data_IF_042899620448
#
_entry.id   IF_042899620448
#
_cell.length_a   1.000
_cell.length_b   1.000
_cell.length_c   1.000
_cell.angle_alpha   90.00
_cell.angle_beta   90.00
_cell.angle_gamma   90.00
#
_symmetry.space_group_name_H-M   'P 1'
#
loop_
_entity.id
_entity.type
_entity.pdbx_description
1 polymer ?
#
# COMPACT_ATOMS: atom_id res chain seq x y z
N UNK A 1 18.12 23.60 7.95
CA UNK A 1 17.89 22.29 7.41
C UNK A 1 16.13 22.31 6.73
N UNK A 2 16.22 22.40 5.74
CA UNK A 2 14.27 21.67 4.92
C UNK A 2 13.84 21.08 6.01
N UNK A 3 12.69 21.86 6.00
CA UNK A 3 11.98 20.64 6.76
C UNK A 3 11.32 19.59 5.88
N UNK A 4 11.23 18.41 6.87
CA UNK A 4 10.67 17.43 6.26
C UNK A 4 9.43 17.59 5.88
N UNK A 5 8.57 16.67 5.04
CA UNK A 5 7.37 16.81 5.09
C UNK A 5 6.69 16.17 6.01
N UNK A 6 5.36 16.72 6.29
CA UNK A 6 4.38 15.47 7.57
C UNK A 6 4.55 14.47 7.27
N UNK A 7 4.30 14.00 6.30
CA UNK A 7 4.09 12.14 5.97
C UNK A 7 4.97 12.35 4.50
N UNK A 8 5.14 10.88 5.23
CA UNK A 8 6.57 10.23 3.61
C UNK A 8 5.36 9.89 2.00
N UNK A 9 3.83 10.03 2.39
CA UNK A 9 3.55 9.32 1.03
C UNK A 9 2.47 10.66 1.07
N UNK A 10 2.26 11.51 1.75
CA UNK A 10 0.83 12.62 1.18
C UNK A 10 2.01 14.13 1.67
N UNK A 11 1.57 14.87 0.29
CA UNK A 11 2.37 16.18 0.46
C UNK A 11 1.89 16.89 1.16
N UNK A 12 2.35 17.86 1.80
CA UNK A 12 2.04 18.91 3.13
C UNK A 12 0.35 19.56 2.95
N UNK A 13 0.39 20.08 1.34
CA UNK A 13 -0.83 20.71 1.01
C UNK A 13 -1.42 20.29 1.04
N UNK A 14 -2.16 18.88 0.48
CA UNK A 14 -3.42 17.65 0.88
C UNK A 14 -3.54 17.73 2.68
N UNK A 15 -2.20 17.32 2.92
CA UNK A 15 -2.18 17.15 4.41
C UNK A 15 -3.07 18.07 5.65
N UNK A 16 -2.55 19.26 4.90
CA UNK A 16 -3.06 20.79 5.98
C UNK A 16 -4.79 20.95 5.09
N UNK A 17 -5.06 20.69 3.91
CA UNK A 17 -6.26 20.82 3.48
C UNK A 17 -7.35 19.91 4.12
N UNK A 18 -7.28 18.92 4.69
CA UNK A 18 -7.75 17.76 5.08
C UNK A 18 -7.57 17.82 6.86
N UNK A 19 -6.53 18.74 7.51
CA UNK A 19 -6.38 19.21 9.04
C UNK A 19 -7.64 19.96 9.18
N UNK A 20 -7.79 21.78 7.81
CA UNK A 20 -8.61 22.49 8.00
C UNK A 20 -10.27 21.83 8.10
N UNK A 21 -10.91 20.89 7.47
CA UNK A 21 -11.90 20.15 7.55
C UNK A 21 -12.43 20.21 9.18
N UNK A 22 -13.79 20.66 8.98
CA UNK A 22 -14.74 20.53 10.39
C UNK A 22 -14.45 18.63 10.38
N UNK A 23 -15.26 18.93 12.41
CA UNK A 23 -15.39 17.38 12.42
C UNK A 23 -15.90 16.96 11.89
N UNK A 24 -17.20 17.51 11.45
CA UNK A 24 -18.42 17.16 11.16
C UNK A 24 -18.16 16.38 9.98
N UNK A 25 -17.70 17.51 9.12
CA UNK A 25 -17.05 16.97 7.60
C UNK A 25 -15.81 15.42 7.94
N UNK A 26 -15.05 15.76 8.74
CA UNK A 26 -14.04 14.57 8.72
C UNK A 26 -14.48 13.11 9.28
N UNK A 27 -16.09 13.49 10.19
CA UNK A 27 -16.41 12.31 10.71
C UNK A 27 -17.67 11.82 9.45
N UNK A 28 -18.28 12.75 8.74
CA UNK A 28 -18.83 11.95 7.47
C UNK A 28 -18.24 11.28 6.41
N UNK A 29 -16.56 12.37 6.16
CA UNK A 29 -16.20 11.49 5.41
C UNK A 29 -15.33 10.22 5.53
N UNK A 30 -15.17 10.33 6.79
CA UNK A 30 -14.42 8.76 7.42
C UNK A 30 -15.41 8.10 7.64
N UNK A 31 -16.79 7.94 7.69
CA UNK A 31 -18.10 6.84 7.81
C UNK A 31 -18.04 6.86 9.45
N UNK A 32 -17.36 7.45 10.55
CA UNK A 32 -17.66 7.01 11.90
C UNK A 32 -18.74 7.55 12.46
N UNK A 33 -19.23 8.43 11.88
CA UNK A 33 -21.27 8.39 12.58
C UNK A 33 -20.92 7.56 13.74
N UNK A 34 -21.49 6.57 13.31
CA UNK A 34 -21.88 5.27 14.06
C UNK A 34 -20.54 4.16 14.68
N UNK A 35 -19.50 4.53 14.41
CA UNK A 35 -18.39 3.37 14.48
C UNK A 35 -17.77 3.70 16.13
N UNK A 36 -17.38 2.75 16.95
CA UNK A 36 -17.06 2.97 18.09
C UNK A 36 -16.00 1.67 18.19
N UNK A 37 -14.85 1.94 18.69
CA UNK A 37 -14.02 0.60 18.64
C UNK A 37 -14.43 -0.04 19.52
N UNK A 38 -14.41 -1.69 18.80
CA UNK A 38 -14.84 -2.56 19.76
C UNK A 38 -13.24 -2.74 20.62
N UNK A 39 -14.00 -3.27 22.08
CA UNK A 39 -12.73 -3.51 22.92
C UNK A 39 -11.68 -5.04 22.44
N UNK A 40 -12.86 -5.87 21.97
CA UNK A 40 -12.01 -7.07 21.50
C UNK A 40 -11.71 -6.66 20.12
N UNK A 41 -11.46 -6.12 19.09
CA UNK A 41 -10.67 -5.95 18.44
C UNK A 41 -9.12 -5.07 18.47
N UNK A 42 -9.52 -3.83 19.24
CA UNK A 42 -8.29 -3.41 20.19
C UNK A 42 -7.44 -4.53 20.98
N UNK A 43 -8.02 -5.35 22.11
CA UNK A 43 -7.22 -6.47 22.36
C UNK A 43 -6.57 -7.71 21.82
N UNK A 44 -6.89 -7.93 20.32
CA UNK A 44 -5.77 -8.76 19.49
C UNK A 44 -4.37 -8.63 19.48
N UNK A 45 -3.63 -9.63 19.61
CA UNK A 45 -2.34 -8.96 19.45
C UNK A 45 -1.69 -9.62 18.25
N UNK A 46 -0.79 -9.03 17.60
CA UNK A 46 0.45 -9.35 16.61
C UNK A 46 0.67 -10.34 16.94
N UNK A 47 1.21 -11.53 16.09
CA UNK A 47 2.01 -12.90 16.53
C UNK A 47 3.06 -12.28 16.37
N UNK A 48 4.39 -12.87 17.01
CA UNK A 48 5.98 -13.03 16.86
C UNK A 48 6.44 -13.02 15.71
N UNK A 49 6.06 -14.22 14.60
CA UNK A 49 6.08 -14.32 13.78
C UNK A 49 4.72 -14.24 12.69
N UNK A 50 4.64 -13.81 11.38
CA UNK A 50 3.54 -14.48 10.23
C UNK A 50 3.76 -15.12 9.27
N UNK A 51 3.24 -16.37 8.76
CA UNK A 51 3.78 -17.13 8.16
C UNK A 51 2.92 -16.57 6.58
N UNK A 52 3.83 -16.64 5.68
CA UNK A 52 3.20 -16.52 4.15
C UNK A 52 1.91 -16.13 4.13
N UNK A 53 1.43 -14.99 3.38
CA UNK A 53 0.21 -14.81 2.68
C UNK A 53 0.06 -15.10 1.08
N UNK A 54 0.35 -16.99 1.16
CA UNK A 54 -0.03 -17.02 -0.42
C UNK A 54 -0.79 -18.44 -0.44
N UNK A 55 -2.23 -18.35 -1.41
CA UNK A 55 -2.86 -18.96 -1.67
C UNK A 55 -2.43 -20.70 -1.98
N UNK A 56 -0.88 -21.07 -1.95
CA UNK A 56 -1.05 -22.33 -2.16
C UNK A 56 0.27 -22.60 -1.32
N UNK A 57 0.02 -21.73 0.45
CA UNK A 57 0.48 -22.48 1.33
C UNK A 57 -1.04 -23.03 2.12
N UNK A 58 -0.54 -24.02 3.42
CA UNK A 58 -1.16 -25.11 4.16
C UNK A 58 -2.12 -23.70 4.59
N UNK A 59 -3.77 -23.97 4.89
CA UNK A 59 -4.82 -23.02 5.01
C UNK A 59 -4.53 -22.72 6.56
N UNK A 60 -3.89 -23.68 7.11
CA UNK A 60 -3.59 -23.04 8.58
C UNK A 60 -2.40 -21.95 8.59
N UNK A 61 -1.56 -22.01 7.87
CA UNK A 61 -0.34 -21.03 7.44
C UNK A 61 -1.06 -19.24 7.03
N UNK A 62 -1.70 -19.76 6.25
CA UNK A 62 -2.28 -18.51 5.60
C UNK A 62 -2.83 -17.78 6.70
N UNK A 63 -4.10 -18.70 7.62
CA UNK A 63 -4.86 -17.51 8.46
C UNK A 63 -4.11 -16.84 9.45
N UNK A 64 -2.85 -17.08 9.73
CA UNK A 64 -1.84 -16.55 10.43
C UNK A 64 -1.85 -14.96 10.14
N UNK A 65 -1.69 -14.90 9.01
CA UNK A 65 -1.04 -13.50 7.46
C UNK A 65 -2.42 -12.79 7.71
N UNK A 66 -3.66 -13.44 7.55
CA UNK A 66 -4.71 -12.94 7.30
C UNK A 66 -5.33 -12.06 8.74
N UNK A 67 -5.25 -13.08 9.95
CA UNK A 67 -5.08 -12.51 10.92
C UNK A 67 -4.34 -11.39 11.63
N UNK A 68 -3.37 -11.23 11.02
CA UNK A 68 -2.58 -10.25 11.19
C UNK A 68 -3.08 -8.75 10.80
N UNK A 69 -3.05 -9.43 9.28
CA UNK A 69 -3.42 -7.52 8.45
C UNK A 69 -4.74 -7.29 9.24
N UNK A 70 -5.76 -8.41 9.55
CA UNK A 70 -7.25 -8.02 10.30
C UNK A 70 -6.63 -7.19 11.48
N UNK A 71 -5.95 -7.39 12.00
CA UNK A 71 -5.74 -6.38 13.96
C UNK A 71 -5.10 -5.08 13.29
N UNK A 72 -4.35 -5.42 12.26
CA UNK A 72 -3.65 -4.10 11.67
C UNK A 72 -4.62 -3.19 11.23
N UNK A 73 -5.77 -3.76 10.36
CA UNK A 73 -6.58 -2.58 10.34
C UNK A 73 -7.74 -2.29 10.78
N UNK A 74 -8.07 -3.01 12.06
CA UNK A 74 -8.67 -3.03 12.69
C UNK A 74 -8.28 -1.79 14.09
N UNK A 75 -6.90 -2.15 14.40
CA UNK A 75 -5.95 -1.06 14.98
C UNK A 75 -5.94 0.52 14.28
N UNK A 76 -5.55 0.59 12.78
CA UNK A 76 -5.57 1.52 11.58
C UNK A 76 -7.23 2.49 11.68
N UNK A 77 -8.14 1.48 11.96
CA UNK A 77 -9.25 2.22 11.84
C UNK A 77 -9.69 2.80 13.11
N UNK A 78 -9.41 2.22 14.70
CA UNK A 78 -9.36 2.89 15.61
C UNK A 78 -8.34 4.56 15.82
N UNK A 79 -7.38 4.07 15.33
CA UNK A 79 -6.65 5.39 15.18
C UNK A 79 -7.16 6.23 14.29
N UNK A 80 -7.53 6.35 12.86
CA UNK A 80 -8.26 7.17 12.72
C UNK A 80 -9.56 7.55 13.29
N UNK A 81 -10.72 6.86 13.66
CA UNK A 81 -11.50 7.37 14.73
C UNK A 81 -11.41 8.36 16.12
N UNK A 82 -9.92 7.86 16.58
CA UNK A 82 -9.59 9.10 18.00
C UNK A 82 -9.08 10.12 17.30
N UNK A 83 -8.24 10.16 15.91
CA UNK A 83 -7.54 11.27 15.20
C UNK A 83 -8.88 11.87 14.88
N UNK A 84 -10.39 11.69 14.12
CA UNK A 84 -11.30 11.97 13.43
C UNK A 84 -12.45 12.72 15.26
N UNK A 85 -12.71 12.08 16.28
CA UNK A 85 -13.01 12.15 17.31
C UNK A 85 -12.13 12.66 18.82
N UNK A 86 -11.03 12.73 18.57
CA UNK A 86 -10.15 13.76 19.79
C UNK A 86 -10.20 13.18 21.29
N UNK A 87 -10.44 11.58 21.09
CA UNK A 87 -10.58 10.97 21.94
C UNK A 87 -9.19 10.45 22.56
N UNK A 88 -9.12 11.04 23.76
CA UNK A 88 -8.07 10.76 24.58
C UNK A 88 -7.75 9.28 25.29
N UNK A 89 -8.99 8.95 26.01
CA UNK A 89 -9.22 7.50 26.32
C UNK A 89 -8.47 6.38 25.48
N UNK A 90 -9.37 6.33 24.25
CA UNK A 90 -9.10 5.64 23.74
C UNK A 90 -7.68 5.95 22.57
N UNK A 91 -6.91 7.18 22.64
CA UNK A 91 -5.90 7.14 21.97
C UNK A 91 -4.58 6.66 23.21
N UNK A 92 -4.91 6.64 24.58
CA UNK A 92 -4.15 6.15 25.38
C UNK A 92 -4.03 4.66 25.34
N UNK A 93 -5.41 3.86 25.04
CA UNK A 93 -5.24 2.51 25.09
C UNK A 93 -4.37 2.09 23.64
N UNK A 94 -4.75 2.97 22.98
CA UNK A 94 -4.17 2.43 21.29
C UNK A 94 -2.83 2.72 21.42
N UNK A 95 -1.89 3.86 22.08
CA UNK A 95 -0.39 3.93 22.11
C UNK A 95 0.06 2.75 23.63
N UNK A 96 -0.41 2.26 24.40
CA UNK A 96 -0.34 1.45 25.07
C UNK A 96 0.27 -0.27 24.44
N UNK A 97 -1.10 -0.23 23.19
CA UNK A 97 -1.31 -1.59 22.55
C UNK A 97 -0.10 -1.34 21.31
N UNK A 98 0.53 -0.46 21.07
CA UNK A 98 1.56 -0.18 20.17
C UNK A 98 2.84 -0.79 21.11
N UNK A 99 2.85 0.15 22.05
CA UNK A 99 3.94 -0.48 22.98
C UNK A 99 3.90 -1.75 23.30
N UNK A 100 2.86 -2.24 23.95
CA UNK A 100 3.29 -4.12 23.92
C UNK A 100 3.28 -4.61 22.87
N UNK A 101 2.79 -4.20 21.74
CA UNK A 101 3.66 -5.12 20.71
C UNK A 101 5.08 -5.25 20.65
N UNK A 102 5.73 -3.52 20.64
CA UNK A 102 6.77 -3.43 20.38
C UNK A 102 7.94 -3.62 21.64
N UNK A 103 7.04 -4.27 22.91
CA UNK A 103 7.89 -4.88 24.44
C UNK A 103 7.45 -6.79 23.71
N UNK A 104 6.48 -7.14 23.07
CA UNK A 104 6.32 -8.56 23.00
C UNK A 104 7.15 -8.79 21.75
N UNK A 105 8.04 -8.10 20.88
CA UNK A 105 8.99 -7.87 19.84
C UNK A 105 7.50 -9.01 18.63
N UNK A 106 6.86 -8.22 18.43
CA UNK A 106 5.53 -8.25 17.74
C UNK A 106 6.31 -8.33 15.72
N UNK A 107 6.44 -9.71 15.26
CA UNK A 107 6.38 -9.72 13.66
C UNK A 107 8.34 -9.58 13.77
N UNK A 108 9.15 -9.63 14.56
CA UNK A 108 10.14 -9.21 14.77
C UNK A 108 11.20 -11.06 14.17
N UNK A 109 10.31 -12.00 14.53
CA UNK A 109 10.15 -13.13 14.09
C UNK A 109 10.25 -13.65 12.40
N UNK A 110 9.89 -12.89 12.31
CA UNK A 110 9.09 -13.30 10.53
C UNK A 110 10.35 -13.38 9.51
N UNK A 111 10.74 -14.20 8.94
CA UNK A 111 11.93 -14.65 7.98
C UNK A 111 11.89 -13.78 7.09
N UNK A 112 12.91 -13.64 6.27
CA UNK A 112 12.52 -12.94 5.05
C UNK A 112 12.74 -13.89 3.57
N UNK A 113 11.86 -14.80 3.40
CA UNK A 113 12.12 -16.16 2.34
C UNK A 113 11.00 -15.06 1.21
N UNK A 114 12.69 -14.98 0.51
CA UNK A 114 11.88 -14.75 -0.98
C UNK A 114 12.76 -15.48 -1.81
N UNK A 115 12.35 -15.72 -2.70
CA UNK A 115 12.87 -16.72 -3.62
C UNK A 115 13.92 -15.69 -4.73
N UNK A 116 14.85 -16.19 -5.10
CA UNK A 116 16.19 -15.65 -6.03
C UNK A 116 15.71 -15.91 -7.48
N UNK A 117 14.87 -14.89 -7.80
CA UNK A 117 14.05 -15.07 -9.51
C UNK A 117 15.15 -14.95 -10.61
N UNK A 118 16.72 -15.10 -10.16
CA UNK A 118 17.80 -14.85 -10.90
C UNK A 118 17.98 -16.78 -10.60
N UNK A 119 18.24 -17.58 -9.54
CA UNK A 119 18.47 -18.69 -9.66
C UNK A 119 17.29 -19.98 -8.99
N UNK A 120 16.07 -19.48 -8.95
CA UNK A 120 14.65 -20.24 -8.80
C UNK A 120 15.03 -20.66 -7.26
N UNK A 121 16.01 -20.10 -6.16
CA UNK A 121 16.32 -21.10 -5.11
C UNK A 121 15.37 -20.17 -4.10
N UNK A 122 14.96 -21.51 -3.37
CA UNK A 122 14.39 -20.70 -2.02
C UNK A 122 15.36 -20.33 -0.81
N UNK A 123 15.31 -18.93 -0.21
CA UNK A 123 16.36 -19.12 0.64
C UNK A 123 16.13 -20.05 1.66
N UNK A 124 17.43 -20.71 2.51
CA UNK A 124 17.69 -21.40 2.97
C UNK A 124 17.04 -21.25 4.47
N UNK A 125 17.03 -20.25 5.05
CA UNK A 125 16.03 -20.44 6.16
C UNK A 125 14.40 -20.77 5.92
N UNK A 126 14.20 -20.98 4.81
CA UNK A 126 12.60 -21.28 4.81
C UNK A 126 12.51 -22.33 4.38
N UNK A 127 13.23 -24.00 4.25
CA UNK A 127 13.64 -24.98 3.88
C UNK A 127 12.40 -25.33 5.16
N UNK A 128 11.75 -25.94 4.57
CA UNK A 128 10.81 -27.13 5.07
C UNK A 128 9.72 -26.33 5.79
N UNK A 129 9.27 -24.68 5.58
CA UNK A 129 8.09 -23.86 6.27
C UNK A 129 7.61 -23.82 4.68
N UNK A 130 7.98 -24.12 3.47
CA UNK A 130 7.52 -23.91 2.43
C UNK A 130 7.03 -25.19 1.57
N UNK A 131 5.84 -25.80 1.26
CA UNK A 131 6.16 -27.15 0.43
C UNK A 131 5.49 -26.81 -0.47
N UNK A 132 5.68 -26.85 -2.13
CA UNK A 132 4.80 -26.25 -3.10
C UNK A 132 4.78 -28.22 -3.99
N UNK A 133 3.43 -28.52 -3.79
CA UNK A 133 2.76 -30.19 -3.52
C UNK A 133 2.93 -30.02 -5.25
N UNK A 134 3.20 -29.19 -6.42
CA UNK A 134 3.31 -29.23 -7.52
C UNK A 134 4.89 -29.06 -8.30
N UNK A 135 5.54 -28.80 -7.24
CA UNK A 135 7.13 -28.55 -8.27
C UNK A 135 7.37 -27.30 -8.95
N UNK A 136 6.12 -26.68 -8.95
CA UNK A 136 5.88 -25.54 -9.77
C UNK A 136 6.52 -24.46 -9.07
N UNK A 137 7.13 -23.37 -10.13
CA UNK A 137 7.87 -21.99 -10.00
C UNK A 137 6.97 -21.16 -9.02
N UNK A 138 7.53 -21.08 -7.31
CA UNK A 138 7.09 -20.52 -6.27
C UNK A 138 6.79 -19.39 -6.73
N UNK A 139 5.33 -18.49 -6.34
CA UNK A 139 5.34 -17.38 -5.92
C UNK A 139 6.20 -17.02 -4.87
N UNK A 140 7.07 -15.74 -5.15
CA UNK A 140 7.66 -14.89 -3.69
C UNK A 140 6.55 -15.62 -2.41
N UNK A 141 7.42 -15.85 -1.37
CA UNK A 141 7.29 -16.46 -0.10
C UNK A 141 6.20 -14.56 0.47
N UNK A 142 5.41 -14.68 1.03
CA UNK A 142 5.00 -12.80 0.87
C UNK A 142 4.92 -12.55 2.39
N UNK A 143 5.50 -13.36 3.48
CA UNK A 143 5.62 -13.54 4.59
C UNK A 143 6.44 -12.08 5.36
N UNK A 144 7.22 -11.79 4.65
CA UNK A 144 8.30 -10.68 4.41
C UNK A 144 7.33 -9.81 4.43
N UNK A 145 6.75 -9.36 2.76
CA UNK A 145 5.76 -8.40 2.51
C UNK A 145 4.64 -8.38 3.22
N UNK A 146 4.03 -8.79 3.61
CA UNK A 146 2.73 -8.60 4.53
C UNK A 146 3.51 -8.08 5.72
N UNK A 147 4.63 -8.50 6.65
CA UNK A 147 5.06 -7.97 7.54
C UNK A 147 5.42 -6.57 7.43
N UNK A 148 6.34 -6.00 6.35
CA UNK A 148 6.51 -4.96 5.90
C UNK A 148 5.36 -3.62 5.93
N UNK A 149 3.90 -4.23 4.75
CA UNK A 149 3.38 -3.55 4.80
C UNK A 149 2.74 -3.28 6.43
N UNK A 150 2.33 -4.39 7.05
CA UNK A 150 1.65 -3.72 9.00
C UNK A 150 3.23 -2.59 9.22
N UNK A 151 4.38 -3.37 9.26
CA UNK A 151 5.16 -2.30 10.62
C UNK A 151 5.32 -1.19 9.56
N UNK A 152 5.52 -0.91 8.37
CA UNK A 152 5.01 0.79 7.28
C UNK A 152 4.09 1.26 7.96
N UNK A 153 3.06 0.35 7.71
CA UNK A 153 1.37 1.40 8.48
C UNK A 153 1.60 1.76 9.72
N UNK A 154 1.81 0.70 10.06
CA UNK A 154 2.46 1.21 11.85
C UNK A 154 3.48 2.19 12.63
N UNK A 155 4.72 2.28 11.40
CA UNK A 155 5.12 2.99 11.86
C UNK A 155 4.64 4.95 11.36
N UNK A 156 4.05 4.59 10.07
CA UNK A 156 3.32 6.07 9.72
C UNK A 156 2.47 6.38 10.89
N UNK A 157 1.52 5.59 10.99
CA UNK A 157 1.06 5.99 12.24
C UNK A 157 0.80 6.29 13.49
N UNK A 158 2.30 5.99 14.14
CA UNK A 158 3.53 6.30 15.02
C UNK A 158 3.76 7.83 15.04
N UNK A 159 4.34 8.10 13.49
CA UNK A 159 4.99 9.36 13.17
C UNK A 159 3.99 10.15 13.23
N UNK A 160 2.55 10.15 12.36
CA UNK A 160 1.99 11.39 12.56
C UNK A 160 1.08 11.29 14.38
N UNK A 161 0.73 10.47 14.58
CA UNK A 161 -0.70 9.95 15.68
C UNK A 161 0.32 10.25 17.26
N UNK A 162 1.41 9.74 17.01
CA UNK A 162 1.97 9.20 18.78
C UNK A 162 3.23 10.19 18.96
N UNK A 163 4.18 10.54 18.14
CA UNK A 163 5.17 10.77 18.03
C UNK A 163 5.42 11.93 19.12
N UNK A 164 4.70 13.29 19.00
CA UNK A 164 4.48 14.16 20.02
C UNK A 164 3.70 13.69 21.43
N UNK A 165 3.05 12.45 21.79
CA UNK A 165 1.51 12.16 22.43
C UNK A 165 2.60 12.11 23.49
N UNK A 166 2.64 12.95 24.68
CA UNK A 166 3.25 12.18 25.53
C UNK A 166 4.91 12.52 25.15
N UNK A 167 5.71 13.27 25.20
CA UNK A 167 6.37 13.55 24.37
C UNK A 167 7.57 12.52 25.35
N UNK A 168 7.69 12.92 27.05
CA UNK A 168 8.65 12.54 27.94
C UNK A 168 8.40 11.15 27.81
N UNK A 169 7.19 10.19 27.86
CA UNK A 169 7.39 8.65 27.99
C UNK A 169 7.94 7.61 27.57
N UNK A 170 8.56 6.97 28.49
CA UNK A 170 9.52 5.74 28.38
C UNK A 170 9.49 4.79 27.31
N UNK A 171 7.61 4.66 27.09
CA UNK A 171 7.36 3.96 26.04
C UNK A 171 7.89 3.87 24.88
N UNK A 172 8.02 5.72 24.11
CA UNK A 172 8.83 5.81 22.47
C UNK A 172 9.91 5.05 22.70
N UNK A 173 10.80 5.01 23.83
CA UNK A 173 12.28 4.31 23.51
C UNK A 173 11.97 2.82 22.88
N UNK A 174 11.05 2.32 23.64
CA UNK A 174 11.04 0.83 23.02
C UNK A 174 10.30 0.68 21.81
N UNK A 175 9.11 1.46 21.35
CA UNK A 175 8.53 1.87 20.37
C UNK A 175 9.84 2.24 18.84
N UNK A 176 10.37 2.74 19.18
CA UNK A 176 11.49 3.26 18.17
C UNK A 176 12.76 2.10 18.19
N UNK A 177 12.94 1.53 19.37
CA UNK A 177 13.83 -0.13 19.09
C UNK A 177 13.40 -0.68 18.82
N UNK A 178 11.48 -1.41 18.76
CA UNK A 178 11.14 -1.82 17.57
C UNK A 178 11.51 -1.89 16.44
N UNK A 179 10.94 -0.38 16.23
CA UNK A 179 10.79 -0.61 14.22
C UNK A 179 12.62 -1.02 14.01
N UNK A 180 13.77 -0.35 14.84
CA UNK A 180 15.35 -0.37 13.96
C UNK A 180 15.33 -2.00 13.42
N UNK A 181 15.02 -3.25 13.40
CA UNK A 181 15.80 -4.36 13.19
C UNK A 181 14.74 -4.55 12.00
N UNK A 182 13.40 -3.96 11.47
CA UNK A 182 13.23 -3.81 9.99
C UNK A 182 13.96 -3.04 9.04
N UNK A 183 14.61 -1.94 9.68
CA UNK A 183 15.07 -1.21 8.81
C UNK A 183 16.79 -2.52 7.81
N UNK A 184 16.87 -2.79 8.73
CA UNK A 184 18.46 -3.64 8.24
C UNK A 184 17.65 -5.01 7.42
N UNK A 185 16.54 -5.35 7.70
CA UNK A 185 16.14 -6.50 7.15
C UNK A 185 15.56 -6.38 5.80
N UNK A 186 15.13 -4.69 5.56
CA UNK A 186 14.35 -4.32 4.50
C UNK A 186 16.01 -3.67 3.54
N UNK A 187 16.32 -4.78 2.86
CA UNK A 187 17.55 -4.59 1.61
C UNK A 187 16.46 -3.63 0.42
N UNK A 188 16.40 -2.44 -0.32
CA UNK A 188 15.89 -2.26 -1.00
C UNK A 188 16.25 -3.43 -2.67
N UNK A 189 15.47 -3.62 -3.33
CA UNK A 189 15.81 -4.21 -4.57
C UNK A 189 16.96 -3.69 -5.34
N UNK A 190 17.80 -4.26 -5.31
CA UNK A 190 19.20 -3.98 -6.54
C UNK A 190 18.17 -3.26 -7.96
N UNK A 191 17.32 -3.80 -8.38
CA UNK A 191 16.40 -3.62 -9.61
C UNK A 191 14.94 -3.17 -8.71
N UNK A 192 14.48 -2.24 -9.75
CA UNK A 192 12.91 -2.24 -9.31
C UNK A 192 12.13 -3.07 -10.27
N UNK A 193 11.01 -3.71 -9.76
CA UNK A 193 10.19 -4.10 -10.33
C UNK A 193 8.62 -3.50 -9.59
N UNK A 194 7.86 -3.95 -10.57
CA UNK A 194 6.21 -3.32 -10.85
C UNK A 194 5.98 -4.41 -9.37
N UNK A 195 4.80 -4.50 -8.71
CA UNK A 195 4.66 -5.44 -7.81
C UNK A 195 5.58 -5.31 -6.82
N UNK A 196 6.92 -5.23 -6.84
CA UNK A 196 7.92 -5.21 -5.86
C UNK A 196 8.33 -3.99 -5.15
N UNK A 197 7.57 -2.95 -6.30
CA UNK A 197 7.76 -1.63 -5.34
C UNK A 197 7.15 -1.02 -4.21
N UNK A 198 5.84 -1.59 -4.22
CA UNK A 198 5.00 -1.56 -2.56
C UNK A 198 5.55 -2.08 -1.46
N UNK A 199 5.90 -3.87 -2.15
CA UNK A 199 6.41 -4.18 -0.66
C UNK A 199 7.68 -4.09 -0.25
N UNK A 200 8.96 -3.28 -1.11
CA UNK A 200 10.46 -3.20 -0.96
C UNK A 200 10.29 -1.64 -0.73
N UNK A 201 9.88 -0.90 -1.56
CA UNK A 201 10.16 0.98 -1.49
C UNK A 201 9.42 1.75 -0.91
N UNK A 202 8.23 1.44 -0.80
CA UNK A 202 7.37 1.81 0.80
C UNK A 202 7.52 1.74 1.78
N UNK A 203 7.55 0.39 2.20
CA UNK A 203 8.54 0.44 3.27
C UNK A 203 9.79 1.17 4.27
N UNK A 204 10.86 1.19 3.04
CA UNK A 204 11.96 1.66 3.02
C UNK A 204 11.43 3.51 3.30
N UNK A 205 10.80 3.62 2.53
CA UNK A 205 10.91 5.28 2.54
C UNK A 205 9.99 5.76 3.71
N UNK A 206 8.80 5.05 4.00
CA UNK A 206 8.48 5.57 5.64
C UNK A 206 9.17 5.18 6.43
N UNK A 207 10.03 4.21 6.69
CA UNK A 207 10.63 4.23 7.87
C UNK A 207 12.35 4.59 7.80
N UNK A 208 12.51 5.78 6.39
CA UNK A 208 13.59 6.08 6.90
C UNK A 208 13.24 7.89 6.43
N UNK A 209 12.00 8.27 6.74
CA UNK A 209 11.35 9.58 6.17
C UNK A 209 11.56 10.36 7.16
N UNK A 210 12.61 10.03 8.49
CA UNK A 210 12.88 10.96 9.57
C UNK A 210 14.56 11.50 8.96
N UNK A 211 14.93 10.74 7.85
CA UNK A 211 16.70 10.55 7.50
C UNK A 211 16.29 11.16 6.17
N UNK A 212 16.34 12.40 5.98
CA UNK A 212 16.37 13.46 5.00
C UNK A 212 16.96 12.87 3.52
N UNK A 213 18.26 13.19 3.34
CA UNK A 213 19.14 12.21 2.35
C UNK A 213 19.03 10.68 2.10
N UNK A 214 18.64 9.63 3.09
CA UNK A 214 18.18 8.50 3.01
C UNK A 214 17.28 8.35 1.97
N UNK A 215 15.89 9.27 2.63
CA UNK A 215 14.92 9.39 2.09
C UNK A 215 14.77 9.85 0.85
N UNK A 216 15.15 10.48 0.73
CA UNK A 216 15.21 11.29 -0.95
C UNK A 216 15.91 10.92 -1.61
N UNK A 217 16.91 9.91 -1.52
CA UNK A 217 18.00 8.79 -2.47
C UNK A 217 16.29 7.93 -2.71
N UNK A 218 16.37 7.30 -1.70
CA UNK A 218 15.29 6.11 -2.21
C UNK A 218 14.57 6.98 -3.24
N UNK A 219 13.45 7.73 -2.61
CA UNK A 219 12.45 8.21 -3.80
C UNK A 219 12.71 8.75 -5.33
N UNK A 220 14.15 9.54 -5.40
CA UNK A 220 14.79 9.18 -6.56
C UNK A 220 15.16 8.04 -7.02
N UNK A 221 15.10 6.68 -6.60
CA UNK A 221 15.72 5.77 -7.13
C UNK A 221 14.20 5.32 -7.54
N UNK A 222 13.13 4.70 -6.69
CA UNK A 222 11.53 4.65 -6.74
C UNK A 222 10.88 5.09 -8.31
N UNK A 223 11.63 6.64 -8.15
CA UNK A 223 10.39 7.41 -9.09
C UNK A 223 11.27 6.99 -10.49
N UNK A 224 13.03 7.12 -10.55
CA UNK A 224 13.60 6.61 -11.69
C UNK A 224 13.22 5.23 -12.42
N UNK A 225 12.90 4.05 -11.42
CA UNK A 225 12.54 3.04 -11.77
C UNK A 225 11.58 3.00 -12.52
N UNK A 226 10.39 3.85 -11.68
CA UNK A 226 8.74 3.55 -12.04
C UNK A 226 8.81 4.27 -13.40
N UNK A 227 9.74 5.30 -14.47
CA UNK A 227 9.25 5.93 -15.29
C UNK A 227 9.95 5.01 -16.33
N UNK A 228 10.74 3.82 -15.57
CA UNK A 228 11.14 3.15 -17.25
C UNK A 228 10.17 2.04 -17.38
N UNK A 229 9.33 2.24 -16.45
CA UNK A 229 8.02 0.90 -16.21
C UNK A 229 6.79 1.26 -17.10
N UNK A 230 6.46 2.77 -16.94
CA UNK A 230 5.55 3.17 -17.47
C UNK A 230 5.90 3.83 -19.14
N UNK A 231 5.11 3.10 -20.03
CA UNK A 231 5.80 3.32 -21.61
C UNK A 231 5.01 4.24 -22.13
N UNK A 232 5.56 4.99 -23.38
CA UNK A 232 5.04 5.84 -24.05
C UNK A 232 3.67 5.69 -24.34
N UNK A 233 3.31 4.67 -24.79
CA UNK A 233 1.94 4.02 -25.72
C UNK A 233 1.04 4.22 -24.19
N UNK A 234 1.39 4.08 -22.74
CA UNK A 234 0.30 3.85 -21.63
C UNK A 234 0.65 2.87 -20.97
N UNK A 235 0.48 1.65 -21.39
CA UNK A 235 0.99 0.47 -21.36
C UNK A 235 2.38 0.27 -19.42
N UNK A 236 1.70 -0.39 -19.19
CA UNK A 236 2.90 -0.73 -17.76
C UNK A 236 3.48 -2.14 -17.59
N UNK A 237 4.93 -1.90 -17.52
CA UNK A 237 5.45 -2.87 -18.06
C UNK A 237 4.65 -4.26 -17.25
N UNK A 238 4.76 -5.71 -17.01
CA UNK A 238 4.07 -6.63 -16.45
C UNK A 238 2.70 -6.92 -15.42
N UNK A 239 2.81 -5.75 -15.97
CA UNK A 239 1.16 -4.96 -15.57
C UNK A 239 0.38 -5.58 -16.82
N UNK A 240 0.31 -4.49 -17.81
CA UNK A 240 -0.81 -4.52 -19.01
C UNK A 240 -0.76 -5.54 -19.87
N UNK A 241 0.31 -6.42 -19.42
CA UNK A 241 0.32 -7.72 -20.16
C UNK A 241 0.45 -8.89 -19.76
N UNK A 242 -0.87 -9.17 -18.50
CA UNK A 242 -1.32 -9.86 -18.03
C UNK A 242 -2.62 -11.25 -18.26
N UNK A 243 -2.23 -11.04 -19.95
CA UNK A 243 -3.25 -11.65 -20.18
C UNK A 243 -4.88 -11.67 -19.89
N UNK A 244 -5.76 -12.59 -19.32
CA UNK A 244 -7.12 -12.12 -19.27
C UNK A 244 -6.97 -11.39 -17.79
N UNK A 245 -5.96 -10.60 -17.18
CA UNK A 245 -5.86 -10.29 -15.79
C UNK A 245 -5.56 -8.99 -16.30
N UNK A 246 -5.49 -8.60 -17.10
CA UNK A 246 -4.32 -7.17 -18.09
C UNK A 246 -4.83 -6.11 -17.43
N UNK A 247 -6.43 -6.07 -17.21
CA UNK A 247 -6.94 -4.68 -16.99
C UNK A 247 -6.84 -4.66 -15.26
N UNK A 248 -7.23 -5.67 -14.68
CA UNK A 248 -6.81 -5.46 -13.37
C UNK A 248 -5.48 -5.26 -12.87
N UNK A 249 -4.40 -5.96 -13.33
CA UNK A 249 -3.17 -5.46 -12.77
C UNK A 249 -2.67 -3.90 -13.52
N UNK A 250 -3.79 -3.32 -14.57
CA UNK A 250 -3.01 -2.24 -15.02
C UNK A 250 -3.50 -1.46 -14.53
N UNK A 251 -5.24 -1.44 -13.75
CA UNK A 251 -5.61 -0.91 -12.46
C UNK A 251 -5.09 -0.70 -11.02
N UNK A 252 -4.30 -1.73 -11.10
CA UNK A 252 -2.88 -1.95 -9.54
C UNK A 252 -1.75 -1.37 -9.60
N UNK A 253 -1.13 -1.28 -10.86
CA UNK A 253 -0.20 -0.46 -11.41
C UNK A 253 -0.01 1.20 -12.03
N UNK A 254 -1.47 1.55 -11.89
CA UNK A 254 -1.75 2.91 -11.83
C UNK A 254 -2.14 3.14 -10.26
N UNK A 255 -2.48 2.23 -9.29
CA UNK A 255 -2.29 2.44 -8.00
C UNK A 255 -0.86 3.04 -7.68
N UNK A 256 0.03 2.09 -7.93
CA UNK A 256 1.56 1.98 -7.04
C UNK A 256 2.16 3.74 -8.07
N UNK A 257 2.01 3.92 -9.65
CA UNK A 257 1.98 5.06 -10.10
C UNK A 257 1.37 6.37 -9.62
N UNK A 258 0.39 6.38 -9.13
CA UNK A 258 -0.13 7.87 -8.54
C UNK A 258 0.43 7.45 -6.93
N UNK A 259 0.57 6.47 -6.44
CA UNK A 259 1.41 6.81 -4.69
C UNK A 259 2.52 7.22 -5.13
N UNK A 260 3.27 6.78 -6.11
CA UNK A 260 5.41 7.15 -6.16
C UNK A 260 4.86 9.02 -6.91
N UNK A 261 3.94 9.06 -8.19
CA UNK A 261 3.84 10.74 -7.84
C UNK A 261 3.70 11.41 -6.72
N UNK A 262 2.73 10.98 -5.75
CA UNK A 262 2.55 11.65 -4.27
C UNK A 262 3.53 11.58 -3.75
N UNK A 263 4.21 10.34 -3.42
CA UNK A 263 5.91 10.43 -2.37
C UNK A 263 6.88 11.25 -3.15
N UNK A 264 6.44 11.77 -4.47
CA UNK A 264 7.70 12.26 -5.22
C UNK A 264 7.52 13.70 -5.01
N UNK A 265 6.15 14.08 -4.78
CA UNK A 265 5.85 15.67 -4.62
C UNK A 265 6.21 16.18 -2.70
N UNK A 266 5.62 15.01 -1.89
CA UNK A 266 6.04 14.71 -0.53
C UNK A 266 7.61 14.90 -0.45
N UNK A 267 8.35 14.32 -1.03
CA UNK A 267 9.82 14.33 -1.00
C UNK A 267 10.55 15.55 -1.34
N UNK A 268 9.66 16.50 -2.43
CA UNK A 268 10.20 17.49 -3.02
C UNK A 268 11.39 17.05 -4.43
N UNK A 269 11.29 15.70 -4.70
CA UNK A 269 11.91 15.45 -5.51
C UNK A 269 11.55 15.20 -6.86
N UNK A 270 11.85 16.12 -7.90
CA UNK A 270 11.74 16.02 -9.75
C UNK A 270 11.68 15.03 -10.08
N UNK A 271 10.39 14.78 -11.09
CA UNK A 271 9.68 13.74 -11.50
C UNK A 271 10.67 14.23 -13.07
N UNK A 272 10.86 12.63 -13.78
CA UNK A 272 11.17 12.53 -15.16
C UNK A 272 10.29 13.41 -15.89
N UNK A 273 10.42 14.32 -16.70
CA UNK A 273 10.06 15.05 -17.95
C UNK A 273 8.76 14.54 -18.59
N UNK A 274 8.59 13.15 -18.90
CA UNK A 274 7.73 12.51 -19.40
C UNK A 274 6.80 11.68 -18.16
N UNK A 275 7.20 11.95 -17.10
CA UNK A 275 6.45 10.74 -16.30
C UNK A 275 4.94 11.05 -15.89
N UNK A 276 4.29 12.05 -15.55
CA UNK A 276 3.12 12.31 -15.86
C UNK A 276 2.13 12.03 -17.34
N UNK A 277 3.03 12.51 -18.13
CA UNK A 277 2.51 12.14 -19.75
C UNK A 277 2.33 11.24 -19.53
N UNK A 278 2.97 9.98 -19.15
CA UNK A 278 2.77 8.62 -19.41
C UNK A 278 2.16 8.15 -18.76
N UNK A 279 1.98 8.63 -17.83
CA UNK A 279 1.23 8.45 -16.46
C UNK A 279 -0.41 8.54 -16.89
N UNK A 280 -1.01 9.61 -17.38
CA UNK A 280 -1.92 10.51 -17.62
C UNK A 280 -2.31 9.22 -19.01
N UNK A 281 -1.63 8.77 -20.17
CA UNK A 281 -1.69 7.99 -21.03
C UNK A 281 -2.22 6.63 -20.90
N UNK A 282 -1.63 6.29 -19.53
CA UNK A 282 -1.72 4.92 -19.01
C UNK A 282 -3.34 5.26 -18.42
N UNK A 283 -3.88 6.03 -17.76
CA UNK A 283 -5.05 6.25 -16.96
C UNK A 283 -5.87 6.45 -18.26
N UNK A 284 -5.79 7.39 -19.29
CA UNK A 284 -6.75 6.75 -20.59
C UNK A 284 -7.01 5.91 -21.56
N UNK A 285 -5.52 4.55 -21.16
CA UNK A 285 -5.87 3.50 -21.38
C UNK A 285 -6.79 2.64 -20.57
N UNK A 286 -6.72 2.36 -19.17
CA UNK A 286 -7.60 2.68 -18.30
C UNK A 286 -8.80 2.20 -18.79
N UNK A 287 -9.47 3.56 -19.12
CA UNK A 287 -10.53 4.20 -18.83
C UNK A 287 -11.06 3.67 -20.64
N UNK A 288 -10.39 3.66 -21.55
CA UNK A 288 -11.24 3.34 -22.72
C UNK A 288 -10.92 1.29 -22.39
N UNK A 289 -10.33 0.95 -21.80
CA UNK A 289 -10.74 -0.28 -21.41
C UNK A 289 -11.72 -0.94 -20.79
N UNK A 290 -11.70 -0.12 -19.38
CA UNK A 290 -12.92 -0.05 -18.84
C UNK A 290 -13.80 0.24 -18.96
N UNK A 291 -14.26 0.87 -19.94
CA UNK A 291 -15.64 0.91 -21.35
C UNK A 291 -15.61 -0.40 -22.26
N UNK A 292 -14.90 -0.22 -22.70
CA UNK A 292 -14.60 -1.12 -23.56
C UNK A 292 -12.94 -2.65 -23.78
N UNK A 293 -13.69 -3.67 -22.73
CA UNK A 293 -12.30 -4.33 -22.36
C UNK A 293 -11.14 -4.68 -23.62
N UNK A 294 -11.88 -5.52 -24.68
CA UNK A 294 -10.86 -5.27 -25.99
C UNK A 294 -10.02 -4.96 -26.60
N UNK A 295 -9.66 -3.37 -25.55
CA UNK A 295 -9.15 -2.21 -25.74
C UNK A 295 -7.74 -2.31 -25.24
N UNK A 296 -7.21 -3.31 -24.16
CA UNK A 296 -6.42 -4.15 -23.68
C UNK A 296 -5.66 -5.24 -24.07
N UNK A 297 -6.75 -5.98 -25.13
CA UNK A 297 -6.62 -7.35 -25.49
C UNK A 297 -4.87 -7.77 -26.25
N UNK A 298 -4.55 -6.06 -27.22
CA UNK A 298 -3.13 -6.28 -27.75
C UNK A 298 -2.05 -6.51 -26.87
N UNK A 299 -1.86 -6.14 -25.74
CA UNK A 299 -1.05 -5.78 -24.75
C UNK A 299 -1.45 -7.10 -23.67
N UNK A 300 -2.73 -7.59 -23.35
CA UNK A 300 -3.09 -8.72 -22.61
C UNK A 300 -2.18 -10.24 -23.22
N UNK A 301 -2.29 -9.89 -24.46
CA UNK A 301 -1.63 -11.30 -25.75
C UNK A 301 -0.27 -11.55 -25.03
N UNK A 302 0.56 -10.33 -25.36
CA UNK A 302 1.85 -10.82 -25.14
C UNK A 302 2.30 -11.17 -24.22
N UNK A 303 1.42 -11.79 -23.16
CA UNK A 303 1.69 -12.22 -21.50
C UNK A 303 2.99 -12.99 -21.25
N UNK A 304 3.91 -12.11 -20.15
CA UNK A 304 4.90 -12.79 -19.42
C UNK A 304 4.96 -13.64 -18.39
N UNK A 305 3.37 -14.58 -18.00
CA UNK A 305 3.21 -15.49 -17.27
C UNK A 305 2.37 -16.34 -17.92
N UNK A 306 1.55 -17.77 -16.89
CA UNK A 306 0.99 -18.34 -17.62
C UNK A 306 -0.65 -18.13 -17.16
N UNK A 307 -0.64 -16.77 -17.45
CA UNK A 307 -2.10 -16.31 -17.65
C UNK A 307 -2.82 -16.52 -18.72
N UNK A 308 -4.08 -16.68 -19.76
CA UNK A 308 -4.59 -16.76 -20.40
C UNK A 308 -4.11 -16.51 -21.59
N UNK A 309 -4.19 -17.25 -22.62
CA UNK A 309 -3.40 -16.24 -23.63
C UNK A 309 -4.20 -15.15 -24.81
N UNK A 310 -5.28 -16.06 -24.52
CA UNK A 310 -6.23 -14.72 -25.90
C UNK A 310 -6.69 -13.41 -25.75
N UNK A 311 -5.93 -13.36 -24.31
CA UNK A 311 -6.02 -11.49 -24.08
C UNK A 311 -7.34 -11.03 -23.86
N UNK A 312 -8.50 -11.93 -23.49
CA UNK A 312 -10.46 -11.62 -23.17
C UNK A 312 -10.07 -11.21 -21.60
N UNK A 313 -10.15 -10.22 -21.29
CA UNK A 313 -10.49 -10.29 -19.83
C UNK A 313 -11.42 -10.72 -18.90
N UNK A 314 -11.00 -11.07 -18.24
CA UNK A 314 -11.98 -11.82 -16.83
C UNK A 314 -12.87 -10.80 -15.80
N UNK A 315 -12.02 -10.01 -15.52
CA UNK A 315 -12.72 -8.97 -14.97
C UNK A 315 -13.44 -7.90 -15.53
N UNK A 316 -14.92 -7.72 -15.14
CA UNK A 316 -15.24 -7.17 -16.17
C UNK A 316 -15.70 -5.34 -15.56
N UNK A 317 -16.59 -4.90 -16.06
CA UNK A 317 -16.71 -3.26 -15.71
C UNK A 317 -17.25 -3.01 -14.18
N UNK A 318 -16.63 -3.79 -13.67
CA UNK A 318 -17.66 -3.32 -12.27
C UNK A 318 -16.60 -2.82 -11.32
N UNK A 319 -16.71 -1.45 -11.55
CA UNK A 319 -16.14 -0.32 -10.27
C UNK A 319 -15.61 -1.30 -8.79
N UNK A 320 -16.97 -1.80 -8.76
CA UNK A 320 -16.62 -2.84 -6.96
C UNK A 320 -15.61 -3.28 -6.83
N UNK A 321 -15.28 -4.30 -7.85
CA UNK A 321 -14.36 -5.04 -7.84
C UNK A 321 -12.97 -4.24 -7.97
N UNK A 322 -12.84 -3.07 -8.60
CA UNK A 322 -11.64 -1.94 -8.76
C UNK A 322 -11.84 -1.15 -7.43
N UNK A 323 -12.60 -0.90 -6.83
CA UNK A 323 -12.46 0.06 -5.73
C UNK A 323 -11.68 -0.27 -4.62
N UNK A 324 -11.43 -1.72 -4.38
CA UNK A 324 -10.37 -1.78 -3.06
C UNK A 324 -8.97 -1.64 -3.15
N UNK A 325 -8.28 -1.49 -4.53
CA UNK A 325 -7.26 -0.72 -5.09
C UNK A 325 -7.14 0.65 -5.71
N UNK A 326 -8.40 1.33 -5.56
CA UNK A 326 -8.66 2.57 -5.88
C UNK A 326 -8.19 3.75 -5.30
N UNK A 327 -7.43 4.32 -4.45
CA UNK A 327 -6.77 5.07 -3.95
C UNK A 327 -6.67 6.06 -5.03
N UNK A 328 -5.82 5.99 -6.07
CA UNK A 328 -5.39 6.71 -7.28
C UNK A 328 -6.42 7.29 -7.92
N UNK A 329 -7.63 6.82 -8.02
CA UNK A 329 -9.40 7.80 -8.63
C UNK A 329 -8.66 8.64 -7.60
N UNK A 330 -8.64 8.60 -6.45
CA UNK A 330 -9.36 10.03 -5.53
C UNK A 330 -8.10 10.86 -5.83
N UNK A 331 -6.98 10.65 -5.98
CA UNK A 331 -5.99 11.12 -6.93
C UNK A 331 -5.78 12.21 -7.94
N UNK A 332 -5.87 11.08 -8.65
CA UNK A 332 -6.42 11.71 -10.31
C UNK A 332 -7.90 12.92 -10.42
N UNK A 333 -8.72 12.54 -9.87
CA UNK A 333 -9.70 13.77 -9.62
C UNK A 333 -9.15 15.01 -9.13
N UNK A 334 -8.07 14.83 -8.15
CA UNK A 334 -7.43 15.90 -7.36
C UNK A 334 -6.38 16.74 -8.33
N UNK A 335 -6.25 15.87 -8.63
CA UNK A 335 -4.61 16.84 -9.47
C UNK A 335 -4.75 17.03 -11.03
N UNK A 336 -5.77 16.19 -11.41
CA UNK A 336 -6.40 16.06 -12.98
C UNK A 336 -7.89 16.78 -12.98
N UNK A 337 -8.26 17.60 -12.20
CA UNK A 337 -9.96 17.67 -12.42
C UNK A 337 -10.89 17.98 -13.86
N UNK A 338 -10.07 18.29 -14.35
CA UNK A 338 -10.87 18.55 -15.49
C UNK A 338 -10.36 17.61 -16.64
N UNK A 339 -9.39 16.68 -16.18
CA UNK A 339 -9.46 15.74 -17.82
C UNK A 339 -10.30 14.77 -17.24
N UNK A 340 -10.67 13.93 -18.83
CA UNK A 340 -11.89 12.53 -18.67
C UNK A 340 -12.67 12.26 -17.97
N UNK A 341 -11.50 11.46 -17.73
CA UNK A 341 -11.42 10.59 -16.46
C UNK A 341 -11.92 10.78 -15.49
N UNK A 342 -11.42 11.94 -14.94
CA UNK A 342 -11.78 12.52 -13.66
C UNK A 342 -13.43 13.04 -13.95
N UNK A 343 -13.85 13.54 -14.66
CA UNK A 343 -14.99 14.18 -14.54
C UNK A 343 -15.80 12.43 -14.69
N UNK A 344 -15.91 11.54 -15.53
CA UNK A 344 -16.57 10.20 -15.58
C UNK A 344 -16.23 9.50 -14.04
N UNK A 345 -14.76 9.32 -13.34
CA UNK A 345 -15.57 9.17 -12.00
C UNK A 345 -16.01 9.72 -11.16
N UNK A 346 -16.56 10.50 -11.20
CA UNK A 346 -16.76 11.67 -10.42
C UNK A 346 -18.23 11.64 -10.81
N UNK A 347 -18.95 11.42 -11.61
CA UNK A 347 -19.90 10.87 -12.10
C UNK A 347 -20.48 9.27 -11.63
N UNK A 348 -19.38 8.48 -11.36
CA UNK A 348 -19.66 7.07 -11.18
C UNK A 348 -19.69 6.72 -9.50
N UNK A 349 -18.49 7.64 -9.22
CA UNK A 349 -18.57 7.71 -8.17
C UNK A 349 -19.73 8.26 -6.53
N UNK A 350 -20.14 9.54 -7.38
CA UNK A 350 -20.71 10.53 -6.29
C UNK A 350 -22.49 9.68 -6.07
N UNK A 351 -22.96 8.51 -7.20
CA UNK A 351 -23.86 7.45 -7.20
C UNK A 351 -23.34 6.08 -5.96
N UNK A 352 -22.15 6.04 -5.52
CA UNK A 352 -21.68 5.09 -4.91
C UNK A 352 -21.47 5.85 -3.54
N UNK A 353 -21.07 6.94 -3.06
CA UNK A 353 -20.52 7.58 -1.76
C UNK A 353 -22.32 7.67 -1.13
N UNK A 354 -23.48 7.61 -1.82
CA UNK A 354 -24.27 7.59 -1.58
C UNK A 354 -25.26 6.04 -1.09
N UNK A 355 -24.71 5.20 -1.38
CA UNK A 355 -24.93 3.56 -1.34
C UNK A 355 -23.76 3.04 -0.66
N UNK A 356 -22.31 3.76 -0.31
CA UNK A 356 -21.82 3.31 0.71
C UNK A 356 -21.80 3.67 2.28
N UNK A 357 -23.07 2.88 2.80
CA UNK A 357 -23.08 3.27 3.70
C UNK A 357 -22.65 2.52 4.61
N UNK A 358 -21.13 3.46 5.01
CA UNK A 358 -20.29 3.31 5.97
C UNK A 358 -19.63 1.71 6.87
N UNK A 359 -18.96 0.92 5.23
CA UNK A 359 -18.70 -0.46 6.14
C UNK A 359 -17.35 -0.19 5.01
N UNK A 360 -16.56 0.65 3.98
CA UNK A 360 -15.72 0.41 3.49
C UNK A 360 -14.49 1.48 3.42
N UNK A 361 -14.34 2.22 4.50
CA UNK A 361 -13.35 3.41 4.03
C UNK A 361 -12.21 3.28 4.73
#
# INVERSE_FOLDING_TARGET
>A
AKQLSKSPFIPDDVYDQFSQLSKEHKIKFCGFKNYKPKNNIINKDLPPRIYGYNSRMDNDKNVEGIYARDVFRAYTHAVNFVMVNEDDEIKEVLFNKLYMWAKNKALTKTKQCYRNSAKSSILKDCEGEWSDPEGQDLAPIKDATVTLEIIMGLNYIYNLNFADYKINDSRHKDINAWFKPFYKRIKPANKFYWGNSAGWYFPNIALRHNSNKKYKSLVKKLVKGADKWILEDGSIRDRTTRGDRALWYHHTGLGEAFMILEIANAAKVKLPKNYEKKLIKAVELFHDSFLDNSKIEPWAKEQHNSQASNGVQKFTRNLDSISFNGPWLHVMQYRYPEHRTSKFLKSHMSNRAQSLKGDEV
#
